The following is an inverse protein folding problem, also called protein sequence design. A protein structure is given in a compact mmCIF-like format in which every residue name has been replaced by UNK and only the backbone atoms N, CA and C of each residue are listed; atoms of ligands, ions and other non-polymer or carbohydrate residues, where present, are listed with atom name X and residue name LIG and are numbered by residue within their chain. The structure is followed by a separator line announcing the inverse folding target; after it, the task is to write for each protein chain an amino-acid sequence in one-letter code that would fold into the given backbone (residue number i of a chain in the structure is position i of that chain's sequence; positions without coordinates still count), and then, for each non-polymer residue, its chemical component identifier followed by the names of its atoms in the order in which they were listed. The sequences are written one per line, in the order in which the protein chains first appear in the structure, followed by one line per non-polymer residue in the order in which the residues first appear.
data_IF_610629488790
#
_entry.id   IF_610629488790
#
_cell.length_a   1.000
_cell.length_b   1.000
_cell.length_c   1.000
_cell.angle_alpha   90.00
_cell.angle_beta   90.00
_cell.angle_gamma   90.00
#
_symmetry.space_group_name_H-M   'P 1'
#
loop_
_entity.id
_entity.type
_entity.pdbx_description
1 polymer ?
#
# COMPACT_ATOMS: atom_id res chain seq x y z
N UNK A 1 -7.80 12.89 23.82
CA UNK A 1 -7.07 12.82 22.40
C UNK A 1 -6.85 14.77 22.50
N UNK A 2 -5.64 15.21 23.11
CA UNK A 2 -4.88 16.38 22.93
C UNK A 2 -5.27 16.77 21.37
N UNK A 3 -5.66 18.10 21.16
CA UNK A 3 -5.73 18.49 19.76
C UNK A 3 -4.53 19.46 19.40
N UNK A 4 -3.13 18.88 18.58
CA UNK A 4 -2.44 19.72 18.24
C UNK A 4 -2.64 20.92 17.51
N UNK A 5 -3.25 22.19 18.10
CA UNK A 5 -3.39 23.05 17.30
C UNK A 5 -2.19 23.98 17.05
N UNK A 6 -1.08 24.13 15.91
CA UNK A 6 0.16 24.62 15.70
C UNK A 6 -0.51 26.22 14.49
N UNK A 7 0.68 27.19 15.28
CA UNK A 7 -0.27 28.43 14.01
C UNK A 7 0.21 28.08 12.57
N UNK A 8 -0.91 29.03 11.61
CA UNK A 8 -0.18 28.88 10.05
C UNK A 8 0.73 29.95 10.38
N UNK A 9 1.94 29.28 9.43
CA UNK A 9 2.90 30.73 9.35
C UNK A 9 3.07 31.76 8.14
N UNK A 10 1.54 31.78 7.87
CA UNK A 10 1.40 33.26 7.06
C UNK A 10 0.37 34.11 7.48
N UNK A 11 -1.21 33.52 8.20
CA UNK A 11 -1.66 34.34 8.88
C UNK A 11 -2.06 33.92 10.51
N UNK A 12 -0.86 33.25 11.34
CA UNK A 12 -0.76 33.08 12.64
C UNK A 12 -2.34 32.48 13.36
N UNK A 13 -3.08 31.83 12.51
CA UNK A 13 -4.66 31.28 13.27
C UNK A 13 -3.91 29.85 13.56
N UNK A 14 -4.82 29.14 14.69
CA UNK A 14 -4.71 27.64 14.50
C UNK A 14 -4.80 27.14 13.41
N UNK A 15 -4.23 25.72 13.02
CA UNK A 15 -4.61 24.94 12.17
C UNK A 15 -4.51 23.49 12.64
N UNK A 16 -4.72 22.83 12.19
CA UNK A 16 -4.24 21.10 12.25
C UNK A 16 -3.78 20.68 11.18
N UNK A 17 -3.81 21.56 9.72
CA UNK A 17 -3.12 20.81 8.52
C UNK A 17 -1.70 21.44 8.17
N UNK A 18 -1.12 20.82 7.94
CA UNK A 18 0.60 20.39 8.10
C UNK A 18 0.65 20.27 6.17
N UNK A 19 2.07 20.13 6.18
CA UNK A 19 2.47 19.74 4.70
C UNK A 19 2.85 18.41 4.94
N UNK A 20 2.11 17.58 4.32
CA UNK A 20 2.75 16.41 4.14
C UNK A 20 3.71 15.35 3.87
N UNK A 21 4.45 16.45 3.22
CA UNK A 21 5.80 15.73 2.55
C UNK A 21 6.87 15.84 3.97
N UNK A 22 6.88 17.50 4.94
CA UNK A 22 7.69 17.29 5.78
C UNK A 22 7.38 17.49 7.34
N UNK A 23 5.98 17.63 7.24
CA UNK A 23 5.43 17.13 8.64
C UNK A 23 5.24 18.46 9.86
N UNK A 24 6.20 19.23 9.02
CA UNK A 24 7.26 20.12 10.26
C UNK A 24 6.53 21.76 9.52
N UNK A 25 5.72 22.14 8.38
CA UNK A 25 5.14 23.19 7.88
C UNK A 25 3.75 23.33 8.49
N UNK A 26 2.90 24.18 8.78
CA UNK A 26 1.24 24.28 9.67
C UNK A 26 0.87 25.38 8.57
N UNK A 27 -0.16 24.96 8.07
CA UNK A 27 -1.18 26.11 7.16
C UNK A 27 -2.82 25.70 7.27
N UNK A 28 -3.55 27.00 7.70
CA UNK A 28 -4.94 26.68 7.82
C UNK A 28 -5.74 26.60 6.25
N UNK A 29 -4.75 26.41 5.35
CA UNK A 29 -5.33 26.42 3.66
C UNK A 29 -4.63 25.91 2.57
N UNK A 30 -4.44 25.32 1.92
CA UNK A 30 -3.55 25.29 0.11
C UNK A 30 -3.39 26.47 -0.04
N UNK A 31 -4.12 27.65 -0.40
CA UNK A 31 -3.45 28.86 -0.94
C UNK A 31 -1.95 29.45 0.07
N UNK A 32 -2.33 29.57 1.60
CA UNK A 32 -0.97 29.41 2.13
C UNK A 32 -0.25 29.13 1.86
N UNK A 33 0.15 27.75 2.05
CA UNK A 33 1.06 26.90 1.51
C UNK A 33 1.47 26.99 0.13
N UNK A 34 0.79 27.48 -0.53
CA UNK A 34 1.18 27.75 -2.92
C UNK A 34 1.97 29.04 -2.67
N UNK A 35 1.55 30.06 -1.45
CA UNK A 35 2.41 31.56 -1.24
C UNK A 35 3.29 31.24 -0.62
N UNK A 36 3.84 30.42 0.10
CA UNK A 36 5.01 30.36 0.48
C UNK A 36 5.94 29.48 0.19
N UNK A 37 5.13 28.59 -0.88
CA UNK A 37 6.13 27.44 -1.48
C UNK A 37 7.19 27.44 -2.40
N UNK A 38 7.75 28.91 -2.52
CA UNK A 38 8.86 29.07 -3.42
C UNK A 38 9.79 29.20 -2.05
N UNK A 39 9.62 29.60 -0.71
CA UNK A 39 10.76 29.84 -0.01
C UNK A 39 10.52 28.33 0.92
N UNK A 40 9.52 27.32 1.53
CA UNK A 40 9.18 26.36 2.15
C UNK A 40 9.96 25.09 1.43
N UNK A 41 9.53 24.73 0.11
CA UNK A 41 10.49 23.77 -0.88
C UNK A 41 11.80 24.01 -0.50
N UNK A 42 12.52 24.79 -0.35
CA UNK A 42 13.73 25.16 -0.08
C UNK A 42 14.67 24.23 1.67
N UNK A 43 13.80 24.30 2.34
CA UNK A 43 13.79 23.41 3.32
C UNK A 43 12.57 22.41 3.89
N UNK A 44 12.30 22.15 2.61
CA UNK A 44 10.87 21.25 3.09
C UNK A 44 11.42 19.76 2.61
N UNK A 45 12.08 19.21 3.84
CA UNK A 45 13.10 17.89 3.88
C UNK A 45 11.69 16.81 4.65
N UNK A 46 11.52 15.75 3.77
CA UNK A 46 10.55 14.76 4.00
C UNK A 46 11.08 14.05 5.54
N UNK A 47 10.02 13.82 6.36
CA UNK A 47 9.66 12.90 7.83
C UNK A 47 10.63 11.76 6.71
N UNK A 48 10.45 11.20 6.29
CA UNK A 48 11.88 9.77 6.26
C UNK A 48 12.98 10.48 5.95
N UNK A 49 13.59 11.37 6.27
CA UNK A 49 14.76 11.58 5.95
C UNK A 49 15.98 12.26 7.09
N UNK A 50 15.20 12.10 7.94
CA UNK A 50 15.56 12.27 9.25
C UNK A 50 16.14 11.26 10.50
N UNK A 51 17.76 10.54 10.45
CA UNK A 51 18.21 10.22 11.42
C UNK A 51 19.24 11.28 12.43
N UNK A 52 18.33 11.29 13.28
CA UNK A 52 18.84 12.53 14.36
C UNK A 52 20.50 13.04 14.67
N UNK A 53 20.86 13.87 14.35
CA UNK A 53 21.79 14.47 15.30
C UNK A 53 23.56 14.26 15.11
N UNK A 54 23.87 15.24 14.23
CA UNK A 54 25.31 15.29 14.58
C UNK A 54 26.22 15.99 13.30
N UNK A 55 26.68 17.64 13.44
CA UNK A 55 27.77 18.41 12.88
C UNK A 55 28.40 18.05 11.07
N UNK A 56 28.44 19.26 10.57
CA UNK A 56 29.10 19.93 10.13
C UNK A 56 30.31 19.44 8.89
N UNK A 57 30.05 20.12 7.97
CA UNK A 57 31.22 20.27 6.54
C UNK A 57 30.77 18.94 5.57
N UNK A 58 30.43 19.26 4.51
CA UNK A 58 30.63 18.42 2.73
C UNK A 58 31.99 18.16 2.91
N UNK A 59 32.38 17.05 2.48
CA UNK A 59 32.90 17.16 0.88
C UNK A 59 32.11 16.29 -0.17
N UNK A 60 32.01 17.06 -0.93
CA UNK A 60 31.94 15.76 -2.02
C UNK A 60 32.26 14.55 -2.66
N UNK A 61 30.91 14.18 -2.35
CA UNK A 61 30.85 12.40 -2.46
C UNK A 61 29.63 12.13 -3.55
N UNK A 62 30.34 11.39 -4.50
CA UNK A 62 30.14 10.64 -5.78
C UNK A 62 28.53 10.22 -5.24
N UNK A 63 27.44 10.54 -6.69
CA UNK A 63 26.27 10.04 -6.06
C UNK A 63 26.10 8.67 -5.96
N UNK A 64 25.69 7.89 -4.64
CA UNK A 64 26.02 6.60 -4.33
C UNK A 64 25.12 5.99 -5.39
N UNK A 65 25.58 4.64 -5.96
CA UNK A 65 25.08 4.11 -7.27
C UNK A 65 23.52 3.88 -6.60
N UNK A 66 22.65 4.26 -7.70
CA UNK A 66 21.11 4.03 -7.52
C UNK A 66 21.17 2.78 -6.75
N UNK A 67 20.69 2.89 -5.19
CA UNK A 67 20.13 1.34 -5.07
C UNK A 67 18.65 1.36 -4.90
N UNK A 68 18.56 0.12 -5.80
CA UNK A 68 17.13 -0.68 -5.94
C UNK A 68 16.80 -0.40 -4.41
N UNK A 69 15.90 0.90 -4.77
CA UNK A 69 15.23 0.90 -3.00
C UNK A 69 13.97 -0.08 -3.35
N UNK A 70 14.35 -1.16 -2.64
CA UNK A 70 13.52 -2.11 -2.35
C UNK A 70 12.39 -1.80 -1.09
N UNK A 71 11.18 -1.73 -1.10
CA UNK A 71 10.23 -1.17 -0.15
C UNK A 71 9.32 -2.59 0.13
N UNK A 72 9.11 -2.63 1.57
CA UNK A 72 8.38 -3.52 2.26
C UNK A 72 7.18 -2.84 2.04
N UNK A 73 6.29 -3.69 2.00
CA UNK A 73 4.68 -3.18 2.13
C UNK A 73 3.91 -4.36 3.52
N UNK A 74 2.99 -4.29 3.90
CA UNK A 74 2.26 -5.19 4.47
C UNK A 74 0.98 -5.83 3.63
N UNK A 75 0.82 -7.18 3.35
CA UNK A 75 0.17 -7.86 2.41
C UNK A 75 -0.61 -8.38 3.45
N UNK A 76 -2.14 -9.01 3.15
CA UNK A 76 -2.94 -9.56 3.09
C UNK A 76 -2.18 -11.33 2.73
N UNK A 77 -2.29 -11.98 3.56
CA UNK A 77 -2.37 -13.34 3.48
C UNK A 77 -3.40 -14.49 3.58
N UNK A 78 -4.29 -15.33 2.77
CA UNK A 78 -5.64 -16.13 3.22
C UNK A 78 -4.50 -17.30 2.62
N UNK A 79 -4.25 -17.89 4.02
CA UNK A 79 -3.35 -19.44 3.84
C UNK A 79 -4.84 -20.35 4.10
N UNK A 80 -4.60 -21.39 2.79
CA UNK A 80 -5.68 -22.46 2.95
C UNK A 80 -6.10 -23.16 3.78
N UNK A 81 -4.58 -23.63 4.94
CA UNK A 81 -4.65 -24.26 6.00
C UNK A 81 -5.14 -23.03 7.42
N UNK A 82 -5.42 -21.87 7.24
CA UNK A 82 -5.57 -21.39 8.49
C UNK A 82 -6.72 -20.88 8.37
N UNK A 83 -7.88 -20.23 9.29
CA UNK A 83 -9.01 -20.26 9.50
C UNK A 83 -9.23 -18.63 9.21
N UNK A 84 -8.05 -17.79 9.74
CA UNK A 84 -8.33 -16.08 9.40
C UNK A 84 -6.64 -16.21 8.94
N UNK A 85 -7.27 -14.81 7.89
CA UNK A 85 -6.41 -13.97 7.09
C UNK A 85 -5.21 -13.56 8.22
N UNK A 86 -3.81 -13.40 8.03
CA UNK A 86 -2.64 -13.04 8.77
C UNK A 86 -2.14 -11.93 7.68
N UNK A 87 -1.56 -10.69 8.23
CA UNK A 87 -1.04 -9.72 7.87
C UNK A 87 0.60 -10.42 7.65
N UNK A 88 0.91 -10.12 5.99
CA UNK A 88 2.31 -10.88 5.87
C UNK A 88 3.03 -9.50 5.64
N UNK A 89 4.74 -9.26 5.49
CA UNK A 89 5.33 -8.85 4.58
C UNK A 89 5.86 -8.96 3.58
N UNK A 90 5.83 -8.18 2.70
CA UNK A 90 5.90 -8.02 1.20
C UNK A 90 6.66 -7.20 0.73
N UNK A 91 7.97 -7.92 -0.12
CA UNK A 91 9.25 -7.20 -0.53
C UNK A 91 8.78 -6.62 -1.99
N UNK A 92 8.93 -5.35 -2.54
CA UNK A 92 8.49 -4.94 -3.81
C UNK A 92 10.03 -4.61 -4.47
N UNK A 93 10.48 -4.96 -5.61
CA UNK A 93 11.89 -4.40 -6.21
C UNK A 93 11.39 -3.65 -7.44
N UNK A 94 11.94 -2.61 -7.44
CA UNK A 94 11.97 -1.42 -8.77
C UNK A 94 11.42 -1.67 -10.08
N UNK A 95 10.97 -1.38 -10.65
CA UNK A 95 10.34 -1.55 -12.05
C UNK A 95 11.69 -0.22 -12.75
N UNK A 96 13.07 -0.83 -13.87
CA UNK A 96 14.12 -0.15 -13.87
C UNK A 96 13.61 0.05 -15.50
N UNK A 97 12.45 -0.70 -16.13
CA UNK A 97 11.88 -0.13 -17.26
C UNK A 97 11.01 0.93 -17.40
N UNK A 98 11.24 1.92 -18.01
CA UNK A 98 10.39 3.25 -17.84
C UNK A 98 9.47 3.22 -18.53
N UNK A 99 8.63 1.89 -19.56
CA UNK A 99 8.52 2.12 -20.53
C UNK A 99 6.56 1.65 -20.28
N UNK A 100 6.33 1.05 -18.96
CA UNK A 100 4.81 0.80 -19.00
C UNK A 100 3.62 0.48 -17.86
N UNK A 101 4.51 0.81 -15.99
CA UNK A 101 4.21 0.68 -15.32
C UNK A 101 4.91 1.55 -13.99
N UNK A 102 5.03 2.34 -13.24
CA UNK A 102 6.63 2.61 -12.32
C UNK A 102 5.74 2.02 -10.89
N UNK A 103 5.10 1.65 -11.16
CA UNK A 103 4.12 0.43 -10.12
C UNK A 103 6.06 -0.94 -9.91
N UNK A 104 6.31 -0.95 -8.12
CA UNK A 104 7.00 -1.75 -7.98
C UNK A 104 6.43 -3.10 -8.01
N UNK A 105 7.11 -4.30 -8.41
CA UNK A 105 7.09 -5.95 -8.71
C UNK A 105 7.18 -6.52 -7.08
N UNK A 106 6.01 -6.73 -6.88
CA UNK A 106 6.25 -7.91 -5.39
C UNK A 106 6.23 -9.21 -5.28
N UNK A 107 7.65 -9.48 -4.67
CA UNK A 107 7.72 -10.61 -4.26
C UNK A 107 6.92 -11.88 -3.97
N UNK A 108 6.01 -12.04 -4.42
CA UNK A 108 5.02 -12.96 -4.17
C UNK A 108 5.18 -14.22 -4.17
N UNK A 109 6.04 -14.92 -5.17
CA UNK A 109 6.39 -16.21 -5.43
C UNK A 109 6.77 -17.22 -4.66
N UNK A 110 7.36 -16.78 -3.72
CA UNK A 110 7.47 -17.83 -2.21
C UNK A 110 5.86 -18.58 -1.72
N UNK A 111 5.14 -17.51 -1.88
CA UNK A 111 3.78 -18.11 -1.60
C UNK A 111 3.08 -18.93 -2.61
N UNK A 112 3.52 -19.08 -3.82
CA UNK A 112 3.02 -19.53 -5.29
C UNK A 112 3.72 -21.09 -5.39
N UNK A 113 4.05 -22.45 -4.89
CA UNK A 113 4.87 -23.19 -4.91
C UNK A 113 4.71 -23.62 -6.45
N UNK A 114 3.34 -23.94 -7.02
CA UNK A 114 3.30 -24.22 -8.11
C UNK A 114 4.23 -23.59 -9.68
N UNK A 115 4.39 -22.16 -9.04
CA UNK A 115 4.99 -21.24 -9.87
C UNK A 115 4.00 -20.50 -11.30
N UNK A 116 2.78 -21.19 -10.79
CA UNK A 116 1.76 -20.16 -11.11
C UNK A 116 0.55 -19.29 -10.61
N UNK A 117 1.18 -17.94 -11.43
CA UNK A 117 0.21 -16.94 -10.68
C UNK A 117 -0.39 -15.87 -11.61
N UNK A 118 -1.50 -15.41 -11.21
CA UNK A 118 -2.39 -14.28 -12.13
C UNK A 118 -2.68 -13.34 -11.13
N UNK A 119 -2.92 -11.70 -11.42
CA UNK A 119 -3.33 -10.99 -10.68
C UNK A 119 -5.01 -10.08 -11.07
N UNK A 120 -5.64 -10.05 -9.70
CA UNK A 120 -6.62 -9.48 -10.12
C UNK A 120 -7.33 -8.33 -9.87
N UNK A 121 -7.08 -7.29 -10.18
CA UNK A 121 -6.79 -5.53 -9.35
C UNK A 121 -8.61 -5.11 -9.04
N UNK A 122 -8.61 -5.36 -8.12
CA UNK A 122 -10.05 -4.38 -7.07
C UNK A 122 -10.02 -3.29 -7.33
N UNK A 123 -11.32 -3.02 -7.90
CA UNK A 123 -11.35 -1.47 -7.82
C UNK A 123 -12.80 -1.35 -7.56
N UNK A 124 -13.69 -1.68 -6.68
CA UNK A 124 -14.84 -1.67 -6.32
C UNK A 124 -14.48 -2.44 -4.57
N UNK A 125 -15.70 -1.81 -4.05
CA UNK A 125 -15.76 -2.17 -2.84
C UNK A 125 -16.98 -2.65 -2.47
N UNK A 126 -17.33 -2.69 -1.19
CA UNK A 126 -18.99 -3.10 -0.81
C UNK A 126 -19.97 -2.00 -1.35
N UNK A 127 -21.15 -2.39 -2.06
CA UNK A 127 -22.44 -2.05 -2.82
C UNK A 127 -21.38 -1.61 -4.07
N UNK A 128 -20.68 -1.63 -5.26
CA UNK A 128 -20.09 -1.37 -5.62
C UNK A 128 -18.82 -0.21 -6.00
N UNK A 129 -18.77 0.79 -4.80
CA UNK A 129 -18.07 2.09 -4.35
C UNK A 129 -16.70 1.73 -4.87
N UNK A 130 -16.40 2.87 -5.73
CA UNK A 130 -14.88 2.99 -5.84
C UNK A 130 -14.05 3.23 -5.07
N UNK A 131 -13.14 2.11 -4.79
CA UNK A 131 -12.42 1.58 -3.60
C UNK A 131 -10.73 3.50 -3.99
N UNK A 132 -11.13 3.91 -3.36
CA UNK A 132 -9.70 5.04 -3.13
C UNK A 132 -8.26 3.91 -3.13
N UNK A 133 -8.55 3.05 -2.72
CA UNK A 133 -6.80 2.28 -2.88
C UNK A 133 -7.32 1.06 -3.22
N UNK A 134 -7.14 0.49 -5.05
CA UNK A 134 -7.60 -0.25 -5.27
C UNK A 134 -6.86 -1.03 -4.61
N UNK A 135 -7.14 -2.70 -5.02
CA UNK A 135 -6.00 -4.59 -4.19
C UNK A 135 -6.09 -4.99 -5.09
N UNK A 136 -4.74 -5.42 -5.32
CA UNK A 136 -4.16 -6.60 -6.59
C UNK A 136 -4.15 -8.04 -5.51
N UNK A 137 -4.98 -8.59 -6.03
CA UNK A 137 -5.23 -10.04 -5.56
C UNK A 137 -4.00 -10.82 -6.56
N UNK A 138 -3.27 -11.64 -5.78
CA UNK A 138 -2.57 -12.74 -6.40
C UNK A 138 -3.02 -14.10 -5.99
N UNK A 139 -3.04 -15.01 -6.90
CA UNK A 139 -3.84 -16.53 -6.57
C UNK A 139 -2.96 -17.64 -7.83
N UNK A 140 -3.13 -18.77 -7.60
CA UNK A 140 -3.04 -19.47 -9.05
C UNK A 140 -4.23 -19.92 -9.02
N UNK A 141 -4.53 -19.63 -10.86
CA UNK A 141 -5.32 -19.93 -11.43
C UNK A 141 -5.47 -21.62 -11.67
N UNK A 142 -4.49 -22.21 -11.67
CA UNK A 142 -5.01 -23.96 -11.82
C UNK A 142 -4.48 -24.44 -10.64
N UNK A 143 -5.02 -23.81 -9.45
CA UNK A 143 -5.61 -24.48 -7.89
C UNK A 143 -6.34 -25.38 -7.65
N UNK A 144 -7.43 -24.92 -8.50
CA UNK A 144 -8.73 -25.98 -8.64
C UNK A 144 -8.19 -27.43 -9.37
N UNK A 145 -8.04 -27.30 -10.41
CA UNK A 145 -7.49 -28.21 -11.77
C UNK A 145 -6.77 -28.90 -10.75
N UNK A 146 -5.40 -28.54 -9.75
CA UNK A 146 -4.50 -29.07 -9.01
C UNK A 146 -4.84 -29.65 -8.03
N UNK A 147 -5.97 -29.95 -7.29
CA UNK A 147 -6.87 -30.57 -6.28
C UNK A 147 -6.23 -29.48 -5.02
N UNK A 148 -5.75 -28.18 -5.42
CA UNK A 148 -5.80 -27.34 -4.25
C UNK A 148 -6.35 -27.50 -2.96
N UNK A 149 -5.96 -27.28 -1.60
CA UNK A 149 -7.10 -27.11 -0.61
C UNK A 149 -7.92 -25.92 -0.61
N UNK A 150 -9.02 -26.50 -0.33
CA UNK A 150 -10.45 -25.30 -0.62
C UNK A 150 -9.62 -23.82 0.70
N UNK A 151 -9.53 -22.86 0.62
CA UNK A 151 -9.11 -21.62 1.25
C UNK A 151 -9.91 -21.33 2.56
N UNK A 152 -9.84 -21.89 4.08
CA UNK A 152 -10.14 -22.08 4.83
C UNK A 152 -10.46 -20.38 5.55
N UNK A 153 -9.69 -19.70 4.87
CA UNK A 153 -9.79 -18.39 5.71
C UNK A 153 -10.84 -17.20 4.56
N UNK A 154 -10.65 -17.55 3.56
CA UNK A 154 -11.61 -17.02 2.63
C UNK A 154 -13.25 -17.35 3.10
N UNK A 155 -13.15 -18.60 3.12
CA UNK A 155 -14.91 -19.12 3.52
C UNK A 155 -14.97 -18.78 5.04
N UNK A 156 -13.76 -18.28 6.12
CA UNK A 156 -14.56 -17.84 7.02
C UNK A 156 -14.74 -16.21 7.37
N UNK A 157 -14.07 -15.52 6.38
CA UNK A 157 -14.46 -13.98 6.03
C UNK A 157 -15.44 -13.62 5.24
N UNK A 158 -16.19 -15.06 4.50
CA UNK A 158 -17.31 -15.08 3.52
C UNK A 158 -18.80 -16.21 4.55
N UNK A 159 -18.38 -16.46 5.60
CA UNK A 159 -19.74 -17.13 6.55
C UNK A 159 -19.52 -18.50 5.59
N UNK A 160 -18.60 -19.27 4.73
CA UNK A 160 -19.33 -19.97 3.91
C UNK A 160 -20.07 -19.80 2.51
N UNK A 161 -20.13 -18.48 2.43
CA UNK A 161 -21.40 -18.40 1.38
C UNK A 161 -20.74 -17.61 -0.17
N UNK A 162 -19.29 -17.84 -0.15
CA UNK A 162 -19.06 -17.52 -1.25
C UNK A 162 -19.63 -18.44 -2.40
N UNK A 163 -19.68 -18.63 -3.61
CA UNK A 163 -20.69 -19.15 -4.43
C UNK A 163 -19.98 -20.47 -5.22
N UNK A 164 -18.91 -19.79 -5.39
CA UNK A 164 -17.14 -20.58 -5.86
C UNK A 164 -16.36 -20.94 -4.70
N UNK A 165 -15.70 -21.94 -4.70
CA UNK A 165 -14.68 -22.17 -3.70
C UNK A 165 -13.16 -21.74 -3.94
N UNK A 166 -12.60 -21.02 -3.50
CA UNK A 166 -11.23 -20.46 -3.59
C UNK A 166 -10.26 -21.51 -3.13
N UNK A 167 -9.80 -22.15 -4.41
CA UNK A 167 -8.63 -23.24 -3.74
C UNK A 167 -7.52 -22.32 -4.02
N UNK A 168 -6.66 -22.95 -3.32
CA UNK A 168 -5.44 -22.51 -2.78
C UNK A 168 -5.11 -21.43 -2.18
N UNK A 169 -3.27 -20.58 -1.94
CA UNK A 169 -3.26 -19.10 -1.04
C UNK A 169 -3.42 -18.33 -2.27
N UNK A 170 -4.40 -17.21 -1.31
CA UNK A 170 -4.17 -15.75 -1.91
C UNK A 170 -3.54 -14.98 -1.20
N UNK A 171 -2.65 -13.95 -1.72
CA UNK A 171 -1.74 -12.75 -1.38
C UNK A 171 -2.36 -11.21 -2.11
N UNK A 172 -2.82 -10.47 -1.00
CA UNK A 172 -3.18 -9.24 -1.25
C UNK A 172 -2.22 -8.16 -0.84
N UNK A 173 -2.46 -7.18 -2.02
CA UNK A 173 -1.63 -6.23 -1.83
C UNK A 173 -2.31 -4.89 -1.81
N UNK A 174 -2.48 -3.94 -0.90
CA UNK A 174 -2.89 -2.45 -1.36
C UNK A 174 -1.94 -1.31 -2.43
N UNK A 175 -3.24 -0.67 -3.31
CA UNK A 175 -1.93 0.00 -4.01
C UNK A 175 -2.25 1.49 -3.34
N UNK A 176 -1.25 2.61 -3.62
CA UNK A 176 -0.79 3.66 -3.19
C UNK A 176 -1.89 4.78 -4.57
N UNK A 177 -3.04 4.36 -4.07
CA UNK A 177 -3.89 5.55 -4.95
C UNK A 177 -4.17 5.19 -5.64
N UNK A 178 -5.71 5.69 -6.87
CA UNK A 178 -5.96 5.23 -7.77
C UNK A 178 -5.37 4.74 -9.04
N UNK A 179 -4.16 5.78 -8.50
CA UNK A 179 -2.84 5.74 -10.65
C UNK A 179 -2.01 4.53 -10.27
N UNK A 180 -2.23 3.60 -8.94
CA UNK A 180 -1.27 2.28 -8.92
C UNK A 180 0.26 2.13 -9.40
N UNK A 181 0.54 3.47 -8.54
CA UNK A 181 2.01 3.85 -8.89
C UNK A 181 3.07 2.96 -7.70
N UNK A 182 2.65 2.68 -6.87
CA UNK A 182 2.91 2.38 -5.73
C UNK A 182 2.24 1.24 -4.46
N UNK A 183 2.64 0.45 -3.85
CA UNK A 183 1.99 -0.30 -2.92
C UNK A 183 2.16 0.28 -1.48
N UNK A 184 0.70 0.05 -0.76
CA UNK A 184 0.77 0.76 0.88
C UNK A 184 0.62 -0.11 1.60
N UNK A 185 0.68 -0.42 3.38
CA UNK A 185 0.25 -1.38 3.77
C UNK A 185 -1.49 -1.68 3.88
N UNK A 186 -1.53 -2.95 3.16
CA UNK A 186 -3.14 -3.25 3.27
C UNK A 186 -2.94 -3.76 4.75
N UNK A 187 -4.54 -4.23 5.23
CA UNK A 187 -4.62 -4.64 6.67
C UNK A 187 -5.97 -5.03 6.85
N UNK A 188 -6.61 -4.86 7.87
CA UNK A 188 -7.98 -5.71 8.42
C UNK A 188 -9.25 -4.71 7.76
N UNK A 189 -8.58 -3.91 7.71
CA UNK A 189 -9.69 -2.74 7.05
C UNK A 189 -10.20 -2.84 5.64
N UNK A 190 -9.47 -3.67 5.20
CA UNK A 190 -9.60 -3.96 3.77
C UNK A 190 -10.13 -5.33 3.40
N UNK A 191 -10.59 -6.18 4.65
CA UNK A 191 -11.34 -7.28 4.50
C UNK A 191 -12.70 -7.12 4.20
N UNK A 192 -13.76 -6.43 4.31
CA UNK A 192 -15.18 -5.79 4.05
C UNK A 192 -14.83 -5.76 2.35
N UNK A 193 -14.46 -5.14 1.76
CA UNK A 193 -14.40 -5.15 0.17
C UNK A 193 -13.80 -6.51 -0.26
N UNK A 194 -12.59 -7.21 0.41
CA UNK A 194 -12.32 -8.62 -0.19
C UNK A 194 -13.48 -9.72 -0.28
N UNK A 195 -14.17 -9.83 0.91
CA UNK A 195 -15.62 -10.43 1.30
C UNK A 195 -16.77 -10.91 0.76
N UNK A 196 -16.96 -9.02 -0.54
CA UNK A 196 -17.88 -8.29 -0.85
C UNK A 196 -17.36 -9.29 -2.23
N UNK A 197 -15.80 -9.14 -2.60
CA UNK A 197 -15.41 -9.43 -3.73
C UNK A 197 -15.66 -10.88 -4.10
N UNK A 198 -15.31 -11.70 -3.05
CA UNK A 198 -15.25 -13.34 -2.90
C UNK A 198 -16.80 -13.68 -3.23
N UNK A 199 -17.75 -13.06 -2.47
CA UNK A 199 -18.90 -13.26 -2.34
C UNK A 199 -19.95 -13.06 -3.77
N UNK A 200 -19.06 -12.39 -4.75
CA UNK A 200 -19.39 -12.40 -6.08
C UNK A 200 -19.08 -12.84 -7.41
N UNK A 201 -17.85 -13.29 -6.71
CA UNK A 201 -16.82 -14.38 -7.36
C UNK A 201 -17.20 -14.96 -8.19
N UNK A 202 -17.52 -15.28 -9.42
CA UNK A 202 -18.59 -16.04 -10.51
C UNK A 202 -17.74 -17.38 -11.10
#
# INVERSE_FOLDING_TARGET
MPVLNQPCLICCRPTSMWCSRCQSAWYCCPEHLNSDWARHRLECVPVSAVPGVGYSSNPMTTPPPVEDQFVDVSAIMFAPEEERPRIIAVTCRPTTKYTQSMCPLPMVEPYFPDGQMEGIVLTQGLNGENLRFPLHLFYSPSAFCSNAPVNRAVGHITSSAAPKPWCGPVVVLKYNGSRRQGYTHAGTNDLPALSAYFLNYK
#
